data_IF_304420289653
#
_entry.id   IF_304420289653
#
_cell.length_a   1.000
_cell.length_b   1.000
_cell.length_c   1.000
_cell.angle_alpha   90.00
_cell.angle_beta   90.00
_cell.angle_gamma   90.00
#
_symmetry.space_group_name_H-M   'P 1'
#
loop_
_entity.id
_entity.type
_entity.pdbx_description
1 polymer ?
#
# COMPACT_ATOMS: atom_id res chain seq x y z
N UNK A 1 -7.15 -11.88 -5.34
CA UNK A 1 -7.22 -11.05 -6.54
C UNK A 1 -5.80 -11.66 -6.93
N UNK A 2 -4.73 -11.83 -6.57
CA UNK A 2 -3.23 -11.84 -7.34
C UNK A 2 -2.63 -13.61 -7.66
N UNK A 3 -3.84 -14.46 -7.47
CA UNK A 3 -3.59 -16.14 -7.35
C UNK A 3 -2.56 -16.48 -8.20
N UNK A 4 -3.55 -15.69 -9.68
CA UNK A 4 -2.41 -16.11 -10.79
C UNK A 4 -1.47 -15.14 -11.50
N UNK A 5 -0.95 -13.89 -10.42
CA UNK A 5 0.08 -13.14 -11.51
C UNK A 5 1.33 -13.31 -10.78
N UNK A 6 2.27 -14.62 -11.72
CA UNK A 6 3.43 -14.61 -11.51
C UNK A 6 4.26 -13.01 -11.24
N UNK A 7 4.73 -12.80 -9.87
CA UNK A 7 5.77 -11.99 -9.50
C UNK A 7 6.68 -12.70 -10.18
N UNK A 8 7.80 -11.79 -11.38
CA UNK A 8 9.02 -12.95 -11.66
C UNK A 8 10.21 -12.66 -10.67
N UNK A 9 11.39 -12.77 -10.88
CA UNK A 9 12.77 -12.75 -10.39
C UNK A 9 12.46 -10.91 -10.24
N UNK A 10 12.86 -10.60 -8.67
CA UNK A 10 13.68 -9.13 -8.84
C UNK A 10 12.76 -8.07 -8.45
N UNK A 11 11.22 -8.63 -8.16
CA UNK A 11 10.28 -7.78 -7.91
C UNK A 11 9.22 -8.85 -6.89
N UNK A 12 8.76 -8.34 -5.27
CA UNK A 12 8.14 -8.43 -4.30
C UNK A 12 6.47 -7.55 -4.66
N UNK A 13 5.30 -8.30 -5.06
CA UNK A 13 4.17 -7.61 -4.59
C UNK A 13 3.42 -8.50 -3.44
N UNK A 14 3.07 -7.40 -2.87
CA UNK A 14 2.46 -7.51 -1.62
C UNK A 14 0.74 -6.87 -2.03
N UNK A 15 0.02 -8.03 -1.63
CA UNK A 15 -1.78 -7.69 -1.83
C UNK A 15 -2.03 -7.55 0.14
N UNK A 16 -3.11 -6.29 0.33
CA UNK A 16 -3.26 -6.67 1.84
C UNK A 16 -5.36 -6.16 0.91
N UNK A 17 -6.17 -7.02 0.84
CA UNK A 17 -7.82 -6.59 0.30
C UNK A 17 -7.16 -5.98 -0.91
N UNK A 18 -7.77 -4.84 -1.07
CA UNK A 18 -7.70 -4.08 -2.67
C UNK A 18 -6.15 -3.27 -2.49
N UNK A 19 -5.87 -2.92 -1.61
CA UNK A 19 -4.13 -2.37 -1.90
C UNK A 19 -3.18 -3.56 -2.31
N UNK A 20 -2.73 -3.09 -2.74
CA UNK A 20 -1.34 -3.36 -3.94
C UNK A 20 -0.17 -2.95 -4.14
N UNK A 21 0.50 -3.51 -3.36
CA UNK A 21 2.41 -2.76 -3.46
C UNK A 21 3.20 -3.79 -4.20
N UNK A 22 3.64 -3.10 -4.90
CA UNK A 22 5.08 -3.77 -6.05
C UNK A 22 6.21 -2.93 -5.69
N UNK A 23 7.23 -3.52 -5.24
CA UNK A 23 8.90 -3.28 -4.80
C UNK A 23 9.92 -4.21 -6.03
N UNK A 24 10.66 -3.49 -5.70
CA UNK A 24 12.08 -3.89 -6.59
C UNK A 24 13.16 -3.05 -6.28
N UNK A 25 14.46 -3.77 -6.90
CA UNK A 25 15.82 -3.00 -6.49
C UNK A 25 15.91 -1.80 -7.86
N UNK A 26 15.40 -2.29 -9.15
CA UNK A 26 15.75 -1.51 -10.63
C UNK A 26 14.16 -0.87 -10.42
N UNK A 27 14.30 0.40 -11.00
CA UNK A 27 13.32 1.27 -11.41
C UNK A 27 12.95 0.41 -12.96
N UNK A 28 13.60 0.40 -13.56
CA UNK A 28 13.11 -0.20 -15.34
C UNK A 28 12.36 -1.52 -15.36
N UNK A 29 12.54 -2.34 -14.25
CA UNK A 29 11.98 -3.66 -13.99
C UNK A 29 10.54 -2.69 -13.20
N UNK A 30 10.50 -2.70 -12.50
CA UNK A 30 9.05 -2.06 -11.38
C UNK A 30 8.64 -1.74 -12.33
N UNK A 31 8.75 -0.44 -13.09
CA UNK A 31 8.44 -0.15 -14.17
C UNK A 31 7.73 -0.50 -14.90
N UNK A 32 8.11 -1.55 -15.56
CA UNK A 32 8.04 -2.84 -16.74
C UNK A 32 6.75 -3.26 -16.16
N UNK A 33 7.15 -4.11 -14.60
CA UNK A 33 6.12 -5.25 -14.11
C UNK A 33 5.09 -4.10 -13.33
N UNK A 34 5.21 -2.91 -13.46
CA UNK A 34 4.01 -2.22 -12.73
C UNK A 34 2.72 -1.85 -14.37
N UNK A 35 3.47 -1.93 -15.25
CA UNK A 35 2.47 -1.99 -16.54
C UNK A 35 2.04 -3.13 -16.28
N UNK A 36 2.95 -4.64 -16.23
CA UNK A 36 1.95 -5.82 -16.42
C UNK A 36 1.51 -5.88 -15.62
N UNK A 37 1.14 -5.80 -14.02
CA UNK A 37 0.47 -5.78 -13.09
C UNK A 37 -1.05 -4.94 -13.56
N UNK A 38 -0.82 -3.56 -13.78
CA UNK A 38 -2.26 -2.70 -14.34
C UNK A 38 -2.91 -3.32 -15.63
N UNK A 39 -2.18 -3.74 -17.25
CA UNK A 39 -2.85 -4.65 -17.97
C UNK A 39 -3.52 -6.15 -17.05
N UNK A 40 -2.75 -6.86 -16.54
CA UNK A 40 -3.31 -8.05 -15.66
C UNK A 40 -4.98 -8.26 -14.93
N UNK A 41 -4.57 -6.44 -14.24
CA UNK A 41 -6.02 -5.84 -13.36
C UNK A 41 -7.23 -5.44 -14.58
N UNK A 42 -7.00 -5.06 -15.48
CA UNK A 42 -7.52 -4.45 -16.84
C UNK A 42 -8.02 -5.94 -17.41
N UNK A 43 -7.73 -6.95 -17.49
CA UNK A 43 -8.00 -8.15 -18.20
C UNK A 43 -9.15 -9.31 -16.79
N UNK A 44 -8.89 -8.86 -15.85
CA UNK A 44 -9.43 -9.19 -14.32
C UNK A 44 -10.90 -8.75 -14.09
N UNK A 45 -10.78 -7.30 -15.26
CA UNK A 45 -12.26 -6.51 -14.74
C UNK A 45 -12.40 -5.59 -13.72
N UNK A 46 -10.66 -5.46 -13.10
CA UNK A 46 -10.69 -4.45 -12.26
C UNK A 46 -10.16 -2.96 -12.18
N UNK A 47 -10.78 -1.91 -11.84
CA UNK A 47 -9.81 -0.67 -12.06
C UNK A 47 -9.27 -0.39 -10.89
N UNK A 48 -8.65 0.32 -11.59
CA UNK A 48 -7.01 1.29 -10.86
C UNK A 48 -7.62 3.04 -10.74
N UNK A 49 -7.56 3.36 -9.51
CA UNK A 49 -7.78 4.71 -9.77
C UNK A 49 -6.50 5.57 -10.27
N UNK A 50 -6.28 6.11 -10.82
CA UNK A 50 -5.12 6.93 -11.47
C UNK A 50 -4.99 7.80 -10.53
N UNK A 51 -6.28 8.03 -9.83
CA UNK A 51 -5.39 9.57 -8.79
C UNK A 51 -5.11 9.04 -7.25
N UNK A 52 -5.36 7.39 -7.07
CA UNK A 52 -4.52 6.97 -5.95
C UNK A 52 -2.95 6.68 -6.54
N UNK A 53 -2.77 5.91 -7.67
CA UNK A 53 -1.76 5.42 -8.25
C UNK A 53 -0.12 6.31 -7.98
N UNK A 54 0.36 6.13 -7.20
CA UNK A 54 1.87 5.88 -6.66
C UNK A 54 3.07 5.42 -7.99
N UNK A 55 3.12 5.48 -9.04
CA UNK A 55 3.92 5.08 -10.08
C UNK A 55 4.97 5.49 -9.80
N UNK A 56 6.09 4.30 -9.47
CA UNK A 56 7.34 4.35 -9.39
C UNK A 56 8.28 5.75 -8.74
N UNK A 57 7.64 5.71 -7.23
CA UNK A 57 8.71 6.42 -5.56
C UNK A 57 8.87 6.14 -5.30
N UNK A 58 10.20 6.42 -4.50
CA UNK A 58 11.02 5.99 -3.78
C UNK A 58 10.47 6.01 -2.13
N UNK A 59 9.37 7.17 -2.11
CA UNK A 59 8.66 7.01 -0.99
C UNK A 59 7.01 6.77 -0.90
N UNK A 60 6.42 5.54 -0.46
CA UNK A 60 5.26 5.52 -0.70
C UNK A 60 4.18 5.15 0.39
N UNK A 61 3.17 6.02 0.62
CA UNK A 61 1.65 5.33 0.80
C UNK A 61 1.23 4.42 1.19
N UNK A 62 1.67 3.34 2.19
CA UNK A 62 0.59 2.24 1.73
C UNK A 62 -0.10 1.30 3.73
N UNK A 63 -0.88 1.36 3.69
CA UNK A 63 -1.54 0.90 5.13
C UNK A 63 -1.66 1.53 6.16
N UNK A 64 -1.42 3.12 5.68
CA UNK A 64 -0.97 4.03 6.51
C UNK A 64 0.16 4.54 7.11
N UNK A 65 1.02 4.09 6.28
CA UNK A 65 2.83 4.43 6.28
C UNK A 65 2.99 4.55 5.37
N UNK A 66 4.32 5.79 5.85
CA UNK A 66 4.99 5.94 4.28
C UNK A 66 6.04 4.80 4.69
N UNK A 67 6.17 4.43 3.31
CA UNK A 67 7.51 3.76 2.94
C UNK A 67 8.94 3.78 2.21
N UNK A 68 9.65 3.48 2.83
CA UNK A 68 11.47 4.88 1.87
C UNK A 68 11.95 3.72 2.07
N UNK A 69 13.02 3.92 1.41
CA UNK A 69 14.55 2.54 1.29
C UNK A 69 15.19 2.87 2.99
N UNK A 70 15.19 3.66 3.83
CA UNK A 70 15.50 3.59 4.92
C UNK A 70 14.69 3.60 5.92
N UNK A 71 13.33 2.66 5.85
CA UNK A 71 12.46 2.08 6.71
C UNK A 71 10.41 2.43 6.00
N UNK A 72 10.46 2.68 7.93
CA UNK A 72 8.90 2.95 7.30
C UNK A 72 8.45 4.17 8.54
N UNK A 73 7.59 5.03 8.48
CA UNK A 73 7.09 5.96 9.63
C UNK A 73 5.81 5.59 9.16
N UNK A 74 4.83 5.92 10.29
CA UNK A 74 3.63 6.55 10.18
C UNK A 74 3.06 8.12 9.10
N UNK A 75 1.69 7.60 8.34
CA UNK A 75 1.11 8.89 7.90
C UNK A 75 1.03 9.78 8.81
N UNK A 76 1.29 10.98 8.42
CA UNK A 76 0.73 11.87 9.10
C UNK A 76 -0.81 12.27 9.50
N UNK A 77 -1.16 11.61 8.94
CA UNK A 77 -3.27 11.68 8.90
C UNK A 77 -3.55 10.76 10.03
N UNK A 78 -2.61 9.51 10.03
CA UNK A 78 -3.09 8.59 11.10
C UNK A 78 -2.49 8.78 12.32
N UNK A 79 -1.23 9.51 12.51
CA UNK A 79 -1.00 10.27 13.65
C UNK A 79 -1.90 11.25 14.50
N UNK A 80 -2.42 11.96 13.36
CA UNK A 80 -3.15 12.87 14.06
C UNK A 80 -4.46 12.11 14.42
N UNK A 81 -5.29 11.05 13.04
CA UNK A 81 -6.17 10.37 13.99
C UNK A 81 -5.84 9.82 15.47
N UNK A 82 -5.01 9.06 15.65
CA UNK A 82 -4.42 8.65 17.06
C UNK A 82 -4.29 9.89 18.45
N UNK A 83 -3.80 10.89 17.91
CA UNK A 83 -4.06 12.30 18.75
C UNK A 83 -4.66 13.02 19.20
N UNK A 84 -5.82 13.03 18.16
CA UNK A 84 -7.52 13.36 18.04
C UNK A 84 -8.47 12.12 19.11
N UNK A 85 -7.77 11.30 19.34
CA UNK A 85 -9.03 10.34 20.23
C UNK A 85 -9.18 10.92 21.74
N UNK A 86 -9.98 11.51 22.32
CA UNK A 86 -10.52 11.72 23.14
C UNK A 86 -10.22 10.58 24.39
N UNK A 87 -9.82 10.90 25.32
CA UNK A 87 -9.44 10.18 26.56
C UNK A 87 -10.90 9.31 26.78
N UNK A 88 -10.11 8.18 26.57
CA UNK A 88 -11.77 6.91 26.95
C UNK A 88 -12.51 6.42 28.52
N UNK A 89 -13.48 6.95 28.23
CA UNK A 89 -14.67 7.00 29.71
C UNK A 89 -15.13 5.89 30.15
N UNK A 90 -15.11 4.44 29.37
CA UNK A 90 -15.46 3.81 29.90
C UNK A 90 -14.80 2.43 29.18
N UNK A 91 -15.34 1.24 29.25
CA UNK A 91 -14.20 -0.22 29.11
C UNK A 91 -14.53 -0.35 27.75
N UNK A 92 -15.73 0.14 27.19
CA UNK A 92 -15.83 -0.29 25.81
C UNK A 92 -14.57 0.73 24.72
N UNK A 93 -15.05 1.92 25.46
CA UNK A 93 -13.59 2.96 24.47
C UNK A 93 -12.38 2.69 24.88
N UNK A 94 -11.71 1.81 26.09
CA UNK A 94 -10.78 1.47 26.14
C UNK A 94 -10.21 0.55 25.51
N UNK A 95 -11.12 -0.64 25.21
CA UNK A 95 -10.98 -2.02 24.26
C UNK A 95 -10.46 -1.22 22.61
N UNK A 96 -11.21 -0.28 22.39
CA UNK A 96 -11.64 0.67 20.88
C UNK A 96 -9.97 1.00 20.85
N UNK A 97 -9.75 1.55 21.67
CA UNK A 97 -8.26 2.97 21.63
C UNK A 97 -6.96 1.82 21.43
N UNK A 98 -6.92 0.69 22.40
CA UNK A 98 -5.98 -0.72 22.42
C UNK A 98 -6.01 -1.23 21.59
#
# INVERSE_FOLDING_TARGET
VLAGFQAEHGVVVIQYADDLLLVGKSEEIVKKKTVRLLNYLVEKGLKVLRKKLQFIQKEVKYLGHILMEEGKRLCPERLQGILAVTVPKNKREVRKFL
#
